data_IF_525100859418
#
_entry.id   IF_525100859418
#
_cell.length_a   1.000
_cell.length_b   1.000
_cell.length_c   1.000
_cell.angle_alpha   90.00
_cell.angle_beta   90.00
_cell.angle_gamma   90.00
#
_symmetry.space_group_name_H-M   'P 1'
#
loop_
_entity.id
_entity.type
_entity.pdbx_description
1 polymer ?
2 non-polymer ?
3 non-polymer ?
4 non-polymer ?
5 water ?
#
# COMPACT_ATOMS: atom_id res chain seq x y z
N UNK A 8 -11.62 1.44 29.76
CA UNK A 8 -10.72 2.48 30.21
C UNK A 8 -9.24 2.11 30.08
N UNK A 9 -8.82 1.25 29.19
CA UNK A 9 -7.47 0.97 28.87
C UNK A 9 -7.46 0.92 27.33
N UNK A 10 -7.31 2.12 26.75
CA UNK A 10 -7.27 2.36 25.32
C UNK A 10 -5.94 1.96 24.67
N UNK A 11 -5.99 0.87 23.90
CA UNK A 11 -4.76 0.43 23.25
C UNK A 11 -4.61 1.01 21.85
N UNK A 12 -4.12 2.24 21.88
CA UNK A 12 -4.09 3.01 20.64
C UNK A 12 -2.83 2.72 19.83
N UNK A 13 -2.88 3.14 18.57
CA UNK A 13 -1.74 2.96 17.67
C UNK A 13 -0.52 3.59 18.30
N UNK A 14 -0.76 4.79 18.83
CA UNK A 14 0.29 5.52 19.52
C UNK A 14 0.93 4.71 20.64
N UNK A 15 0.08 4.16 21.49
CA UNK A 15 0.61 3.43 22.65
C UNK A 15 1.40 2.22 22.18
N UNK A 16 0.81 1.47 21.26
CA UNK A 16 1.41 0.29 20.70
C UNK A 16 2.81 0.57 20.16
N UNK A 17 2.91 1.62 19.35
CA UNK A 17 4.19 1.93 18.71
C UNK A 17 5.16 2.46 19.76
N UNK A 18 4.63 3.05 20.83
CA UNK A 18 5.55 3.41 21.91
C UNK A 18 5.96 2.24 22.77
N UNK A 19 4.99 1.36 23.08
CA UNK A 19 5.32 0.25 23.98
C UNK A 19 6.22 -0.74 23.27
N UNK A 20 6.16 -0.65 21.95
CA UNK A 20 7.10 -1.38 21.09
C UNK A 20 8.32 -0.51 20.87
N UNK A 21 9.02 -0.21 21.98
CA UNK A 21 10.20 0.63 21.81
C UNK A 21 10.83 1.00 23.13
N UNK A 22 10.12 0.80 24.23
CA UNK A 22 10.60 1.11 25.58
C UNK A 22 12.03 0.63 25.79
N UNK A 23 12.28 -0.68 25.73
CA UNK A 23 13.69 -1.04 25.94
C UNK A 23 14.38 -1.20 24.60
N UNK A 24 14.31 -0.12 23.82
CA UNK A 24 14.91 -0.13 22.49
C UNK A 24 15.20 1.29 22.00
N UNK A 25 16.07 1.96 22.71
CA UNK A 25 16.55 3.31 22.62
C UNK A 25 16.32 3.85 21.21
N UNK A 26 15.16 4.47 21.02
CA UNK A 26 14.85 5.05 19.73
C UNK A 26 15.07 6.56 19.79
N UNK A 27 14.32 7.32 18.99
CA UNK A 27 14.33 8.77 19.10
C UNK A 27 12.90 9.28 19.27
N UNK A 28 11.93 8.36 19.25
CA UNK A 28 10.54 8.76 19.30
C UNK A 28 10.05 9.42 18.02
N UNK A 29 10.93 9.56 17.03
CA UNK A 29 10.52 10.21 15.80
C UNK A 29 9.53 9.32 15.05
N UNK A 30 9.69 8.00 15.11
CA UNK A 30 8.70 7.20 14.37
C UNK A 30 7.32 7.36 14.97
N UNK A 31 7.22 7.38 16.29
CA UNK A 31 5.91 7.60 16.92
C UNK A 31 5.37 8.97 16.51
N UNK A 32 6.22 9.99 16.42
CA UNK A 32 5.77 11.30 15.98
C UNK A 32 5.21 11.22 14.56
N UNK A 33 5.99 10.59 13.69
CA UNK A 33 5.62 10.47 12.28
C UNK A 33 4.25 9.81 12.19
N UNK A 34 4.09 8.68 12.88
CA UNK A 34 2.87 7.88 12.74
C UNK A 34 1.67 8.60 13.37
N UNK A 35 1.89 9.24 14.53
CA UNK A 35 0.84 10.08 15.12
C UNK A 35 0.36 11.14 14.10
N UNK A 36 1.31 11.76 13.41
CA UNK A 36 0.95 12.79 12.42
C UNK A 36 0.18 12.19 11.25
N UNK A 37 0.64 11.11 10.68
CA UNK A 37 -0.08 10.35 9.65
C UNK A 37 -1.47 9.95 10.12
N UNK A 38 -1.63 9.51 11.38
CA UNK A 38 -2.98 9.17 11.83
C UNK A 38 -3.92 10.37 11.75
N UNK A 39 -3.41 11.56 12.05
CA UNK A 39 -4.26 12.74 11.97
C UNK A 39 -4.75 13.01 10.55
N UNK A 40 -3.84 12.93 9.56
CA UNK A 40 -4.22 13.03 8.16
C UNK A 40 -5.21 11.96 7.76
N UNK A 41 -5.00 10.71 8.19
CA UNK A 41 -5.93 9.64 7.83
C UNK A 41 -7.31 9.92 8.41
N UNK A 42 -7.39 10.45 9.63
CA UNK A 42 -8.73 10.73 10.18
C UNK A 42 -9.45 11.82 9.38
N UNK A 43 -8.67 12.85 9.01
CA UNK A 43 -9.25 13.94 8.23
C UNK A 43 -9.71 13.46 6.85
N UNK A 44 -8.91 12.59 6.22
CA UNK A 44 -9.33 12.02 4.93
C UNK A 44 -10.58 11.15 5.10
N UNK A 45 -10.62 10.28 6.12
CA UNK A 45 -11.80 9.46 6.38
C UNK A 45 -13.06 10.31 6.54
N UNK A 46 -12.95 11.41 7.31
CA UNK A 46 -14.17 12.21 7.54
C UNK A 46 -14.64 12.84 6.25
N UNK A 47 -13.69 13.26 5.41
CA UNK A 47 -14.02 13.90 4.15
C UNK A 47 -14.69 12.87 3.23
N UNK A 48 -14.05 11.70 3.15
CA UNK A 48 -14.60 10.65 2.27
C UNK A 48 -16.00 10.26 2.69
N UNK A 49 -16.23 10.16 4.00
CA UNK A 49 -17.52 9.65 4.50
C UNK A 49 -18.62 10.66 4.23
N UNK A 50 -18.27 11.91 3.88
CA UNK A 50 -19.27 12.94 3.58
C UNK A 50 -19.10 13.50 2.19
N UNK A 51 -18.23 12.95 1.37
CA UNK A 51 -17.84 13.51 0.11
C UNK A 51 -18.95 14.00 -0.81
N UNK A 52 -20.03 13.21 -0.98
CA UNK A 52 -21.10 13.72 -1.84
C UNK A 52 -21.83 14.90 -1.26
N UNK A 53 -21.92 15.05 0.05
CA UNK A 53 -22.59 16.23 0.61
C UNK A 53 -21.69 17.45 0.52
N UNK A 54 -20.38 17.20 0.58
CA UNK A 54 -19.37 18.24 0.55
C UNK A 54 -18.91 18.54 -0.86
N UNK A 55 -19.54 17.84 -1.81
CA UNK A 55 -19.29 18.05 -3.23
C UNK A 55 -17.84 17.75 -3.56
N UNK A 56 -17.33 16.65 -3.01
CA UNK A 56 -15.92 16.33 -3.19
C UNK A 56 -15.71 15.29 -4.27
N UNK A 57 -16.79 14.92 -4.98
CA UNK A 57 -16.59 13.97 -6.08
C UNK A 57 -16.30 14.76 -7.36
N UNK A 58 -15.60 14.15 -8.31
CA UNK A 58 -15.30 14.77 -9.59
C UNK A 58 -13.81 15.00 -9.77
N UNK A 59 -13.44 15.56 -10.91
CA UNK A 59 -12.05 15.76 -11.31
C UNK A 59 -11.49 17.07 -10.81
N UNK A 60 -10.16 17.14 -10.67
CA UNK A 60 -9.55 18.37 -10.18
C UNK A 60 -8.99 19.19 -11.31
N UNK A 61 -9.10 18.68 -12.54
CA UNK A 61 -8.44 19.39 -13.64
C UNK A 61 -6.93 19.35 -13.43
N UNK A 62 -6.33 18.26 -13.89
CA UNK A 62 -4.92 17.95 -13.96
C UNK A 62 -4.70 16.44 -14.14
N UNK A 63 -3.61 16.09 -14.83
CA UNK A 63 -3.08 14.75 -14.96
C UNK A 63 -1.73 14.68 -14.23
N UNK A 64 -1.54 13.59 -13.51
CA UNK A 64 -0.29 13.41 -12.77
C UNK A 64 0.71 12.69 -13.66
N UNK A 65 1.93 12.55 -13.18
CA UNK A 65 3.08 12.08 -13.94
C UNK A 65 2.83 10.70 -14.54
N UNK A 66 2.09 9.87 -13.83
CA UNK A 66 1.78 8.52 -14.32
C UNK A 66 0.51 8.46 -15.15
N UNK A 67 0.02 9.66 -15.52
CA UNK A 67 -1.10 9.81 -16.41
C UNK A 67 -2.51 9.58 -15.92
N UNK A 68 -2.71 9.68 -14.62
CA UNK A 68 -4.06 9.52 -14.10
C UNK A 68 -4.81 10.86 -14.16
N UNK A 69 -6.12 10.79 -14.16
CA UNK A 69 -7.13 11.83 -14.07
C UNK A 69 -7.31 12.37 -12.67
N UNK A 70 -6.66 13.46 -12.25
CA UNK A 70 -6.71 13.83 -10.83
C UNK A 70 -8.11 14.24 -10.36
N UNK A 71 -8.50 13.61 -9.25
CA UNK A 71 -9.77 13.83 -8.59
C UNK A 71 -9.66 14.82 -7.44
N UNK A 72 -10.77 15.45 -7.10
CA UNK A 72 -10.83 16.37 -5.97
C UNK A 72 -10.29 15.78 -4.68
N UNK A 73 -10.59 14.50 -4.46
CA UNK A 73 -10.15 13.91 -3.18
C UNK A 73 -8.67 13.58 -3.24
N UNK A 74 -8.08 13.47 -4.44
CA UNK A 74 -6.64 13.30 -4.57
C UNK A 74 -5.92 14.55 -4.06
N UNK A 75 -6.42 15.74 -4.42
CA UNK A 75 -5.67 16.93 -4.00
C UNK A 75 -5.80 17.19 -2.50
N UNK A 76 -7.01 17.00 -1.98
CA UNK A 76 -7.28 17.25 -0.56
C UNK A 76 -6.45 16.32 0.30
N UNK A 77 -6.46 15.03 -0.01
CA UNK A 77 -5.68 14.05 0.74
C UNK A 77 -4.18 14.32 0.61
N UNK A 78 -3.73 14.63 -0.61
CA UNK A 78 -2.30 14.90 -0.82
C UNK A 78 -1.80 16.06 0.06
N UNK A 79 -2.55 17.16 0.04
CA UNK A 79 -2.27 18.32 0.87
C UNK A 79 -2.26 17.94 2.35
N UNK A 80 -3.23 17.16 2.81
CA UNK A 80 -3.34 16.73 4.22
C UNK A 80 -2.11 15.93 4.60
N UNK A 81 -1.71 14.96 3.77
CA UNK A 81 -0.54 14.17 4.19
C UNK A 81 0.76 14.96 4.15
N UNK A 82 0.97 15.74 3.10
CA UNK A 82 2.19 16.56 3.04
C UNK A 82 2.31 17.45 4.28
N UNK A 83 1.23 18.17 4.60
CA UNK A 83 1.26 19.13 5.70
C UNK A 83 1.52 18.45 7.04
N UNK A 84 0.90 17.30 7.37
CA UNK A 84 1.18 16.68 8.67
C UNK A 84 2.57 16.06 8.73
N UNK A 85 3.06 15.55 7.59
CA UNK A 85 4.39 14.94 7.66
C UNK A 85 5.45 16.03 7.84
N UNK A 86 5.26 17.15 7.11
CA UNK A 86 6.15 18.29 7.32
C UNK A 86 6.19 18.70 8.79
N UNK A 87 5.02 18.81 9.42
CA UNK A 87 4.98 19.39 10.77
C UNK A 87 5.34 18.38 11.85
N UNK A 88 5.50 17.13 11.43
CA UNK A 88 5.88 16.04 12.31
C UNK A 88 7.31 16.16 12.83
N UNK A 89 8.13 16.93 12.15
CA UNK A 89 9.56 17.02 12.45
C UNK A 89 10.26 15.65 12.38
N UNK A 90 9.72 14.69 11.64
CA UNK A 90 10.31 13.37 11.52
C UNK A 90 10.73 13.06 10.09
N UNK A 91 10.49 13.95 9.14
CA UNK A 91 10.76 13.58 7.74
C UNK A 91 11.70 14.55 7.04
N UNK A 92 12.33 14.07 5.93
CA UNK A 92 13.23 14.94 5.17
C UNK A 92 12.96 14.92 3.66
N UNK A 93 12.45 13.79 3.15
CA UNK A 93 12.09 13.66 1.74
C UNK A 93 10.74 13.00 1.60
N UNK A 94 9.84 13.58 0.81
CA UNK A 94 8.53 12.95 0.60
C UNK A 94 8.32 12.66 -0.87
N UNK A 95 7.78 11.48 -1.17
CA UNK A 95 7.42 11.17 -2.55
C UNK A 95 5.93 10.84 -2.52
N UNK A 96 5.20 11.57 -3.36
CA UNK A 96 3.76 11.35 -3.53
C UNK A 96 3.42 10.98 -4.96
N UNK A 97 2.44 10.10 -5.16
CA UNK A 97 1.90 9.85 -6.49
C UNK A 97 1.56 11.15 -7.22
N UNK A 98 1.04 12.13 -6.49
CA UNK A 98 0.53 13.35 -7.02
C UNK A 98 1.53 14.45 -7.26
N UNK A 99 2.81 14.24 -6.97
CA UNK A 99 3.81 15.28 -7.21
C UNK A 99 4.88 14.78 -8.16
N UNK A 100 5.19 15.54 -9.20
CA UNK A 100 6.17 15.11 -10.19
C UNK A 100 7.52 14.79 -9.58
N UNK A 101 7.95 15.65 -8.65
CA UNK A 101 9.24 15.47 -8.01
C UNK A 101 9.16 15.25 -6.50
N UNK A 102 10.19 14.61 -5.93
CA UNK A 102 10.31 14.54 -4.48
C UNK A 102 10.23 15.94 -3.88
N UNK A 103 9.63 15.98 -2.69
CA UNK A 103 9.50 17.14 -1.82
C UNK A 103 10.58 17.01 -0.76
N UNK A 104 11.43 18.04 -0.74
CA UNK A 104 12.45 18.21 0.25
C UNK A 104 11.93 19.06 1.40
N UNK A 105 11.88 18.49 2.61
CA UNK A 105 11.37 19.23 3.77
C UNK A 105 12.33 20.35 4.14
N UNK A 106 11.83 21.51 4.55
CA UNK A 106 12.69 22.66 4.88
C UNK A 106 13.60 22.31 6.03
N UNK A 107 14.83 22.78 6.13
CA UNK A 107 15.74 22.38 7.20
C UNK A 107 15.20 22.39 8.63
N UNK A 108 14.42 23.39 9.04
CA UNK A 108 14.03 23.45 10.43
C UNK A 108 12.98 22.42 10.77
N UNK A 109 12.46 21.73 9.76
CA UNK A 109 11.44 20.70 10.10
C UNK A 109 11.90 19.29 9.75
N UNK A 110 13.17 19.10 9.39
CA UNK A 110 13.66 17.78 9.03
C UNK A 110 13.85 16.83 10.21
N UNK A 111 13.49 15.58 9.96
CA UNK A 111 13.74 14.41 10.84
C UNK A 111 14.35 13.36 9.94
N UNK A 112 14.63 12.15 10.40
CA UNK A 112 15.39 11.20 9.67
C UNK A 112 14.68 10.39 8.57
N UNK A 113 13.34 10.50 8.49
CA UNK A 113 12.64 9.58 7.60
C UNK A 113 12.25 10.14 6.23
N UNK A 114 12.23 9.22 5.28
CA UNK A 114 11.77 9.37 3.92
C UNK A 114 10.41 8.70 3.76
N UNK A 115 9.39 9.40 3.32
CA UNK A 115 8.08 8.74 3.20
C UNK A 115 7.60 8.77 1.74
N UNK A 116 7.25 7.62 1.21
CA UNK A 116 6.61 7.44 -0.07
C UNK A 116 5.12 7.12 0.11
N UNK A 117 4.21 7.84 -0.53
CA UNK A 117 2.80 7.53 -0.29
C UNK A 117 1.93 7.79 -1.50
N UNK A 118 0.81 7.10 -1.46
CA UNK A 118 -0.31 7.31 -2.38
C UNK A 118 -1.37 7.94 -1.49
N UNK A 119 -1.68 9.21 -1.63
CA UNK A 119 -2.57 9.84 -0.63
C UNK A 119 -3.99 9.31 -0.70
N UNK A 120 -4.41 8.92 -1.90
CA UNK A 120 -5.73 8.32 -2.12
C UNK A 120 -5.61 7.24 -3.20
N UNK A 121 -5.82 5.98 -2.82
CA UNK A 121 -5.69 4.86 -3.74
C UNK A 121 -7.09 4.32 -4.06
N UNK A 122 -7.36 4.06 -5.34
CA UNK A 122 -8.61 3.49 -5.81
C UNK A 122 -9.50 4.56 -6.41
N UNK A 123 -8.91 5.53 -7.13
CA UNK A 123 -9.73 6.65 -7.63
C UNK A 123 -10.88 6.19 -8.52
N UNK A 124 -10.75 5.07 -9.22
CA UNK A 124 -11.87 4.64 -10.09
C UNK A 124 -13.14 4.30 -9.30
N UNK A 125 -12.93 3.97 -8.03
CA UNK A 125 -14.01 3.57 -7.13
C UNK A 125 -14.51 4.69 -6.26
N UNK A 126 -13.96 5.89 -6.40
CA UNK A 126 -14.40 6.96 -5.52
C UNK A 126 -15.89 7.25 -5.63
N UNK A 127 -16.32 7.57 -6.84
CA UNK A 127 -17.66 8.04 -7.14
C UNK A 127 -18.76 7.01 -6.94
N UNK A 128 -18.44 5.70 -6.94
CA UNK A 128 -19.44 4.66 -6.68
C UNK A 128 -19.38 4.15 -5.23
N UNK A 129 -18.67 4.88 -4.36
CA UNK A 129 -18.66 4.59 -2.93
C UNK A 129 -17.99 3.27 -2.58
N UNK A 130 -17.23 2.67 -3.49
CA UNK A 130 -16.48 1.46 -3.11
C UNK A 130 -15.25 1.84 -2.29
N UNK A 131 -14.72 0.93 -1.50
CA UNK A 131 -13.59 1.20 -0.60
C UNK A 131 -12.38 1.79 -1.32
N UNK A 132 -11.77 2.77 -0.68
CA UNK A 132 -10.55 3.41 -1.17
C UNK A 132 -9.57 3.47 0.00
N UNK A 133 -8.35 3.98 -0.16
CA UNK A 133 -7.41 3.94 0.95
C UNK A 133 -6.26 4.92 0.72
N UNK A 134 -5.27 4.86 1.61
CA UNK A 134 -4.05 5.63 1.58
C UNK A 134 -2.89 4.67 1.76
N UNK A 135 -1.79 4.78 1.02
CA UNK A 135 -0.74 3.74 1.13
C UNK A 135 0.57 4.42 1.51
N UNK A 136 1.41 3.87 2.39
CA UNK A 136 2.65 4.57 2.70
C UNK A 136 3.79 3.56 2.97
N UNK A 137 5.00 4.03 2.72
CA UNK A 137 6.22 3.29 3.02
C UNK A 137 7.23 4.26 3.61
N UNK A 138 7.89 3.82 4.68
CA UNK A 138 8.84 4.70 5.37
C UNK A 138 10.23 4.08 5.42
N UNK A 139 11.21 4.88 5.04
CA UNK A 139 12.63 4.54 5.03
C UNK A 139 13.40 5.45 5.97
N UNK A 140 14.57 4.99 6.39
CA UNK A 140 15.44 5.91 7.19
C UNK A 140 16.36 6.49 6.11
N UNK A 141 16.67 7.78 6.15
CA UNK A 141 17.61 8.33 5.20
C UNK A 141 19.01 7.78 5.52
N UNK A 142 19.75 7.37 4.51
CA UNK A 142 21.02 6.70 4.68
C UNK A 142 22.24 7.60 4.70
N UNK A 143 22.43 8.25 3.57
CA UNK A 143 23.48 9.22 3.31
C UNK A 143 23.52 10.37 4.32
N UNK A 144 24.60 11.12 4.26
CA UNK A 144 24.94 12.31 5.00
C UNK A 144 24.86 13.55 4.09
N UNK A 145 24.64 13.23 2.83
CA UNK A 145 24.40 14.18 1.76
C UNK A 145 23.13 14.98 2.05
N UNK A 146 23.02 16.17 1.46
CA UNK A 146 21.76 16.89 1.68
C UNK A 146 20.62 16.02 1.15
N UNK A 147 19.48 15.96 1.81
CA UNK A 147 18.34 15.19 1.32
C UNK A 147 18.02 15.54 -0.12
N UNK A 148 17.61 14.53 -0.89
CA UNK A 148 17.26 14.73 -2.29
C UNK A 148 16.41 13.56 -2.79
N UNK A 149 15.92 13.65 -4.02
CA UNK A 149 15.07 12.58 -4.56
C UNK A 149 15.74 11.21 -4.47
N UNK A 150 17.07 11.17 -4.56
CA UNK A 150 17.78 9.88 -4.54
C UNK A 150 17.63 9.15 -3.22
N UNK A 151 17.33 9.82 -2.12
CA UNK A 151 17.08 9.15 -0.85
C UNK A 151 15.80 8.33 -0.86
N UNK A 152 14.92 8.61 -1.81
CA UNK A 152 13.71 7.79 -1.98
C UNK A 152 13.89 6.56 -2.87
N UNK A 153 15.04 6.40 -3.52
CA UNK A 153 15.28 5.34 -4.48
C UNK A 153 15.95 4.13 -3.82
N UNK A 154 15.35 3.69 -2.73
CA UNK A 154 15.82 2.50 -2.01
C UNK A 154 14.95 1.31 -2.38
N UNK A 155 15.51 0.11 -2.35
CA UNK A 155 14.66 -1.08 -2.55
C UNK A 155 13.74 -1.22 -1.34
N UNK A 156 12.58 -1.82 -1.55
CA UNK A 156 11.56 -1.99 -0.52
C UNK A 156 12.11 -2.77 0.67
N UNK A 157 13.14 -3.59 0.45
CA UNK A 157 13.70 -4.34 1.58
C UNK A 157 14.27 -3.44 2.65
N UNK A 158 14.51 -2.15 2.32
CA UNK A 158 15.06 -1.22 3.29
C UNK A 158 13.97 -0.51 4.08
N UNK A 159 12.70 -0.80 3.80
CA UNK A 159 11.61 -0.18 4.56
C UNK A 159 11.74 -0.43 6.05
N UNK A 160 11.40 0.59 6.87
CA UNK A 160 11.37 0.35 8.32
C UNK A 160 9.93 0.26 8.80
N UNK A 161 9.00 0.72 7.94
CA UNK A 161 7.59 0.65 8.29
C UNK A 161 6.78 0.91 7.00
N UNK A 162 5.63 0.23 6.92
CA UNK A 162 4.79 0.43 5.75
C UNK A 162 3.36 0.03 6.10
N UNK A 163 2.41 0.49 5.29
CA UNK A 163 1.04 0.08 5.59
C UNK A 163 0.05 0.87 4.79
N UNK A 164 -1.20 0.84 5.26
CA UNK A 164 -2.21 1.56 4.53
C UNK A 164 -3.37 1.89 5.46
N UNK A 165 -4.14 2.85 4.98
CA UNK A 165 -5.43 3.16 5.61
C UNK A 165 -6.45 2.65 4.59
N UNK A 166 -7.45 1.94 5.07
CA UNK A 166 -8.58 1.47 4.27
C UNK A 166 -9.82 2.23 4.73
N UNK A 167 -10.38 3.04 3.84
CA UNK A 167 -11.64 3.73 4.10
C UNK A 167 -12.74 2.83 3.52
N UNK A 168 -13.16 1.84 4.30
CA UNK A 168 -14.16 0.90 3.83
C UNK A 168 -15.41 0.95 4.72
N UNK A 169 -16.01 -0.21 5.01
CA UNK A 169 -17.21 -0.17 5.87
C UNK A 169 -16.87 0.40 7.25
N UNK A 170 -15.63 0.24 7.64
CA UNK A 170 -15.00 0.86 8.79
C UNK A 170 -13.67 1.41 8.28
N UNK A 171 -13.00 2.25 9.04
CA UNK A 171 -11.66 2.72 8.63
C UNK A 171 -10.59 1.95 9.40
N UNK A 172 -9.63 1.35 8.71
CA UNK A 172 -8.59 0.54 9.34
C UNK A 172 -7.22 1.09 8.97
N UNK A 173 -6.30 1.13 9.91
CA UNK A 173 -4.91 1.46 9.63
C UNK A 173 -4.13 0.15 9.84
N UNK A 174 -3.53 -0.37 8.80
CA UNK A 174 -2.74 -1.60 8.87
C UNK A 174 -1.27 -1.18 8.83
N UNK A 175 -0.52 -1.58 9.85
CA UNK A 175 0.84 -1.12 10.04
C UNK A 175 1.78 -2.30 10.18
N UNK A 176 2.75 -2.34 9.28
CA UNK A 176 3.79 -3.36 9.33
C UNK A 176 5.13 -2.70 9.69
N UNK A 177 5.83 -3.35 10.62
CA UNK A 177 7.19 -2.97 11.00
C UNK A 177 8.02 -4.24 11.14
N UNK A 178 9.25 -4.18 11.62
CA UNK A 178 10.12 -5.36 11.50
C UNK A 178 9.56 -6.60 12.18
N UNK A 179 8.80 -6.42 13.25
CA UNK A 179 8.39 -7.61 13.99
C UNK A 179 7.01 -8.11 13.57
N UNK A 180 6.33 -7.52 12.59
CA UNK A 180 5.00 -8.04 12.26
C UNK A 180 4.04 -6.94 11.84
N UNK A 181 2.83 -7.38 11.55
CA UNK A 181 1.70 -6.61 11.06
C UNK A 181 0.58 -6.55 12.11
N UNK A 182 0.03 -5.35 12.28
CA UNK A 182 -1.04 -5.20 13.26
C UNK A 182 -2.10 -4.29 12.63
N UNK A 183 -3.37 -4.52 12.94
CA UNK A 183 -4.47 -3.73 12.42
C UNK A 183 -5.13 -2.89 13.50
N UNK A 184 -5.34 -1.62 13.21
CA UNK A 184 -5.95 -0.69 14.16
C UNK A 184 -7.21 -0.13 13.54
N UNK A 185 -8.33 -0.17 14.28
CA UNK A 185 -9.55 0.37 13.69
C UNK A 185 -9.85 1.76 14.22
N UNK A 186 -10.25 2.66 13.34
CA UNK A 186 -10.62 3.99 13.86
C UNK A 186 -11.94 3.93 14.63
N UNK A 187 -11.91 4.41 15.86
CA UNK A 187 -13.12 4.64 16.64
C UNK A 187 -13.60 6.05 16.32
N UNK A 188 -14.67 6.19 15.56
CA UNK A 188 -15.11 7.52 15.14
C UNK A 188 -15.51 8.38 16.33
N UNK A 189 -15.93 7.74 17.43
CA UNK A 189 -16.44 8.63 18.50
C UNK A 189 -15.32 9.37 19.23
N UNK A 190 -14.13 8.78 19.33
CA UNK A 190 -13.02 9.44 20.01
C UNK A 190 -11.83 9.76 19.12
N UNK A 191 -11.88 9.39 17.84
CA UNK A 191 -10.80 9.80 16.95
C UNK A 191 -9.48 9.19 17.36
N UNK A 192 -9.51 7.91 17.65
CA UNK A 192 -8.35 7.09 17.96
C UNK A 192 -8.36 5.79 17.16
N UNK A 193 -7.18 5.39 16.72
CA UNK A 193 -6.99 4.05 16.14
C UNK A 193 -6.73 3.03 17.21
N UNK A 194 -7.59 2.02 17.35
CA UNK A 194 -7.53 1.02 18.39
C UNK A 194 -7.07 -0.31 17.82
N UNK A 195 -6.11 -0.93 18.50
CA UNK A 195 -5.65 -2.26 18.08
C UNK A 195 -6.79 -3.27 18.12
N UNK A 196 -7.04 -3.92 16.97
CA UNK A 196 -8.07 -4.96 16.87
C UNK A 196 -7.58 -6.31 16.35
N UNK A 197 -6.41 -6.36 15.72
CA UNK A 197 -5.84 -7.60 15.19
C UNK A 197 -4.34 -7.56 15.41
N UNK A 198 -3.88 -8.48 16.23
CA UNK A 198 -2.47 -8.45 16.61
C UNK A 198 -1.65 -9.50 15.87
N UNK A 199 -0.47 -9.13 15.42
CA UNK A 199 0.50 -10.02 14.80
C UNK A 199 -0.13 -10.83 13.67
N UNK A 200 -0.70 -10.15 12.70
CA UNK A 200 -1.52 -10.81 11.69
C UNK A 200 -0.66 -11.68 10.79
N UNK A 201 -1.11 -12.88 10.50
CA UNK A 201 -0.42 -13.75 9.53
C UNK A 201 -1.36 -14.22 8.44
N UNK A 202 -0.86 -14.28 7.20
CA UNK A 202 -1.72 -14.75 6.12
C UNK A 202 -1.69 -16.28 6.06
N UNK A 203 -2.84 -16.83 5.70
CA UNK A 203 -3.02 -18.26 5.42
C UNK A 203 -2.01 -18.74 4.38
N UNK A 204 -1.53 -19.98 4.56
CA UNK A 204 -0.47 -20.41 3.64
C UNK A 204 -1.04 -20.62 2.23
N UNK A 205 -2.32 -20.97 2.16
CA UNK A 205 -3.01 -21.16 0.89
C UNK A 205 -4.44 -20.64 1.00
N UNK A 206 -4.91 -19.86 0.01
CA UNK A 206 -6.28 -19.38 0.11
C UNK A 206 -7.18 -20.01 -0.96
N UNK A 207 -8.33 -19.36 -1.17
CA UNK A 207 -9.27 -19.89 -2.16
C UNK A 207 -9.90 -18.80 -3.01
N UNK A 208 -9.26 -17.63 -3.08
CA UNK A 208 -9.75 -16.51 -3.86
C UNK A 208 -8.63 -16.01 -4.77
N UNK A 209 -8.94 -15.74 -6.03
CA UNK A 209 -7.96 -15.07 -6.91
C UNK A 209 -8.57 -13.73 -7.32
N UNK A 210 -7.71 -12.71 -7.44
CA UNK A 210 -8.13 -11.32 -7.64
C UNK A 210 -7.31 -10.72 -8.78
N UNK A 211 -7.97 -10.52 -9.91
CA UNK A 211 -7.35 -9.92 -11.08
C UNK A 211 -8.41 -9.33 -11.99
N UNK A 212 -8.09 -8.29 -12.76
CA UNK A 212 -9.01 -7.73 -13.75
C UNK A 212 -8.96 -8.56 -15.03
N UNK A 213 -9.93 -9.48 -15.19
CA UNK A 213 -9.86 -10.41 -16.33
C UNK A 213 -10.28 -9.71 -17.62
N UNK A 214 -10.62 -8.43 -17.56
CA UNK A 214 -10.85 -7.69 -18.79
C UNK A 214 -9.56 -7.56 -19.63
N UNK A 215 -8.42 -7.82 -18.99
CA UNK A 215 -7.15 -7.74 -19.69
C UNK A 215 -6.77 -9.09 -20.29
N UNK A 216 -7.71 -10.02 -20.35
CA UNK A 216 -7.37 -11.37 -20.82
C UNK A 216 -6.63 -11.38 -22.16
N UNK A 217 -7.03 -10.55 -23.12
CA UNK A 217 -6.40 -10.50 -24.44
C UNK A 217 -4.93 -10.13 -24.34
N UNK A 218 -4.51 -9.51 -23.24
CA UNK A 218 -3.13 -9.03 -23.12
C UNK A 218 -2.30 -9.84 -22.14
N UNK A 219 -2.89 -10.81 -21.43
CA UNK A 219 -2.07 -11.53 -20.46
C UNK A 219 -0.98 -12.40 -21.06
N UNK A 220 0.09 -12.55 -20.27
CA UNK A 220 1.13 -13.50 -20.73
C UNK A 220 0.60 -14.92 -20.54
N UNK A 221 1.25 -15.89 -21.18
CA UNK A 221 0.78 -17.28 -21.08
C UNK A 221 0.78 -17.81 -19.66
N UNK A 222 1.63 -17.30 -18.77
CA UNK A 222 1.66 -17.89 -17.42
C UNK A 222 0.43 -17.44 -16.63
N UNK A 223 0.10 -16.14 -16.70
CA UNK A 223 -1.13 -15.69 -16.02
C UNK A 223 -2.33 -16.42 -16.59
N UNK A 224 -2.35 -16.57 -17.91
CA UNK A 224 -3.48 -17.26 -18.57
C UNK A 224 -3.68 -18.66 -18.03
N UNK A 225 -2.56 -19.40 -17.95
CA UNK A 225 -2.61 -20.78 -17.50
C UNK A 225 -3.06 -20.86 -16.04
N UNK A 226 -2.56 -19.92 -15.22
CA UNK A 226 -2.89 -19.89 -13.81
C UNK A 226 -4.38 -19.65 -13.65
N UNK A 227 -4.91 -18.68 -14.39
CA UNK A 227 -6.35 -18.41 -14.21
C UNK A 227 -7.16 -19.61 -14.60
N UNK A 228 -6.75 -20.29 -15.69
CA UNK A 228 -7.47 -21.46 -16.15
C UNK A 228 -7.47 -22.54 -15.08
N UNK A 229 -6.35 -22.70 -14.36
CA UNK A 229 -6.20 -23.65 -13.27
C UNK A 229 -7.08 -23.28 -12.08
N UNK A 230 -7.34 -21.98 -11.84
CA UNK A 230 -8.17 -21.62 -10.71
C UNK A 230 -9.63 -21.98 -10.97
N UNK A 231 -10.00 -21.97 -12.25
CA UNK A 231 -11.38 -22.24 -12.65
C UNK A 231 -11.65 -23.71 -12.91
N UNK A 232 -10.64 -24.41 -13.44
CA UNK A 232 -10.72 -25.82 -13.77
C UNK A 232 -9.56 -26.57 -13.12
N UNK A 233 -9.59 -26.78 -11.81
CA UNK A 233 -8.45 -27.39 -11.11
C UNK A 233 -8.20 -28.80 -11.66
N UNK A 234 -6.94 -29.13 -11.94
CA UNK A 234 -6.63 -30.42 -12.55
C UNK A 234 -6.89 -31.56 -11.60
N UNK A 235 -6.98 -31.30 -10.30
CA UNK A 235 -7.17 -32.34 -9.30
C UNK A 235 -8.61 -32.40 -8.81
N UNK A 236 -9.47 -31.75 -9.58
CA UNK A 236 -10.91 -31.67 -9.30
C UNK A 236 -11.20 -31.19 -7.89
N UNK A 237 -10.39 -30.31 -7.34
CA UNK A 237 -10.64 -29.62 -6.12
C UNK A 237 -11.63 -28.53 -6.51
N UNK A 238 -12.26 -27.87 -5.54
CA UNK A 238 -13.22 -26.82 -5.89
C UNK A 238 -12.52 -25.63 -6.51
N UNK A 239 -13.11 -25.08 -7.56
CA UNK A 239 -12.52 -23.87 -8.17
C UNK A 239 -12.41 -22.74 -7.16
N UNK A 240 -11.41 -21.86 -7.35
CA UNK A 240 -11.28 -20.68 -6.50
C UNK A 240 -12.42 -19.72 -6.78
N UNK A 241 -12.83 -18.96 -5.76
CA UNK A 241 -13.75 -17.87 -6.09
C UNK A 241 -12.95 -16.67 -6.60
N UNK A 242 -13.66 -15.75 -7.26
CA UNK A 242 -13.01 -14.57 -7.85
C UNK A 242 -13.49 -13.34 -7.11
N UNK A 243 -12.61 -12.40 -6.84
CA UNK A 243 -13.00 -11.12 -6.24
C UNK A 243 -12.09 -10.05 -6.84
N UNK A 244 -12.67 -8.92 -7.27
CA UNK A 244 -11.80 -7.82 -7.72
C UNK A 244 -12.56 -6.51 -7.49
N UNK A 245 -12.28 -5.94 -6.34
CA UNK A 245 -12.92 -4.69 -5.97
C UNK A 245 -12.46 -3.59 -6.92
N UNK A 246 -11.19 -3.56 -7.32
CA UNK A 246 -10.75 -2.51 -8.23
C UNK A 246 -9.97 -1.40 -7.53
N UNK A 247 -9.85 -1.52 -6.21
CA UNK A 247 -9.05 -0.66 -5.36
C UNK A 247 -7.95 -1.52 -4.73
N UNK A 248 -6.69 -1.25 -5.02
CA UNK A 248 -5.63 -2.11 -4.54
C UNK A 248 -5.74 -2.28 -3.02
N UNK A 249 -6.07 -1.20 -2.30
CA UNK A 249 -6.07 -1.35 -0.84
C UNK A 249 -7.12 -2.34 -0.37
N UNK A 250 -8.31 -2.35 -0.97
CA UNK A 250 -9.36 -3.27 -0.58
C UNK A 250 -9.01 -4.72 -0.96
N UNK A 251 -8.52 -4.90 -2.20
CA UNK A 251 -8.20 -6.24 -2.70
C UNK A 251 -7.03 -6.79 -1.89
N UNK A 252 -6.00 -5.99 -1.57
CA UNK A 252 -4.90 -6.49 -0.78
C UNK A 252 -5.33 -6.78 0.66
N UNK A 253 -6.16 -5.92 1.25
CA UNK A 253 -6.60 -6.16 2.63
C UNK A 253 -7.38 -7.47 2.70
N UNK A 254 -8.28 -7.69 1.74
CA UNK A 254 -9.01 -8.98 1.75
C UNK A 254 -8.01 -10.12 1.61
N UNK A 255 -7.00 -9.94 0.74
CA UNK A 255 -5.99 -11.01 0.57
C UNK A 255 -5.29 -11.29 1.88
N UNK A 256 -4.95 -10.23 2.63
CA UNK A 256 -4.29 -10.43 3.93
C UNK A 256 -5.14 -11.22 4.92
N UNK A 257 -6.43 -10.85 5.01
CA UNK A 257 -7.22 -11.41 6.11
C UNK A 257 -7.93 -12.68 5.69
N UNK A 258 -8.15 -12.93 4.40
CA UNK A 258 -8.81 -14.15 3.96
C UNK A 258 -7.85 -15.10 3.24
N UNK A 259 -6.68 -14.62 2.86
CA UNK A 259 -5.76 -15.45 2.07
C UNK A 259 -6.10 -15.42 0.58
N UNK A 260 -5.22 -16.05 -0.21
CA UNK A 260 -5.40 -16.15 -1.65
C UNK A 260 -4.39 -15.27 -2.37
N UNK A 261 -4.74 -14.77 -3.56
CA UNK A 261 -3.76 -14.12 -4.41
C UNK A 261 -4.38 -12.91 -5.10
N UNK A 262 -3.55 -11.86 -5.20
CA UNK A 262 -3.90 -10.62 -5.89
C UNK A 262 -2.88 -10.43 -7.01
N UNK A 263 -3.33 -10.08 -8.20
CA UNK A 263 -2.45 -9.92 -9.34
C UNK A 263 -2.71 -8.64 -10.12
N UNK A 264 -1.67 -7.93 -10.50
CA UNK A 264 -1.64 -6.81 -11.36
C UNK A 264 -0.38 -7.09 -12.18
N UNK A 265 -0.41 -8.03 -13.09
CA UNK A 265 0.85 -8.43 -13.72
C UNK A 265 1.25 -7.58 -14.91
N UNK A 266 2.42 -7.91 -15.40
CA UNK A 266 2.93 -7.33 -16.64
C UNK A 266 1.95 -7.83 -17.71
N UNK A 267 1.87 -7.11 -18.83
CA UNK A 267 1.02 -7.65 -19.90
C UNK A 267 1.58 -7.19 -21.24
N UNK A 268 0.95 -7.62 -22.33
CA UNK A 268 1.54 -7.30 -23.63
C UNK A 268 1.67 -5.80 -23.90
N UNK A 269 0.96 -4.92 -23.19
CA UNK A 269 1.00 -3.49 -23.42
C UNK A 269 1.74 -2.70 -22.34
N UNK A 270 2.00 -3.37 -21.24
CA UNK A 270 2.61 -2.79 -20.05
C UNK A 270 3.67 -3.73 -19.46
N UNK A 271 4.90 -3.61 -19.92
CA UNK A 271 5.95 -4.54 -19.54
C UNK A 271 6.28 -4.46 -18.05
N UNK A 272 5.88 -3.35 -17.42
CA UNK A 272 6.15 -3.23 -15.99
C UNK A 272 4.81 -3.07 -15.28
N UNK A 273 3.71 -3.48 -15.90
CA UNK A 273 2.42 -3.41 -15.22
C UNK A 273 1.97 -1.97 -15.03
N UNK A 274 1.02 -1.81 -14.11
CA UNK A 274 0.44 -0.49 -13.92
C UNK A 274 0.80 0.13 -12.58
N UNK A 275 0.81 -0.71 -11.53
CA UNK A 275 0.91 -0.14 -10.17
C UNK A 275 2.32 0.40 -9.95
N UNK A 276 2.37 1.40 -9.06
CA UNK A 276 3.59 2.16 -8.88
C UNK A 276 4.48 1.59 -7.78
N UNK A 277 5.76 1.44 -8.07
CA UNK A 277 6.65 0.68 -7.18
C UNK A 277 6.83 1.32 -5.81
N UNK A 278 7.11 2.63 -5.78
CA UNK A 278 7.51 3.24 -4.51
C UNK A 278 6.41 3.31 -3.47
N UNK A 279 5.19 3.64 -3.91
CA UNK A 279 4.11 3.97 -2.99
C UNK A 279 2.87 3.11 -3.19
N UNK A 280 2.97 2.04 -3.97
CA UNK A 280 1.84 1.12 -4.14
C UNK A 280 2.46 -0.26 -3.92
N UNK A 281 3.35 -0.71 -4.79
CA UNK A 281 3.86 -2.09 -4.70
C UNK A 281 4.75 -2.33 -3.50
N UNK A 282 5.74 -1.44 -3.26
CA UNK A 282 6.63 -1.79 -2.12
C UNK A 282 5.88 -1.81 -0.79
N UNK A 283 5.05 -0.85 -0.40
CA UNK A 283 4.34 -0.95 0.90
C UNK A 283 3.54 -2.23 1.02
N UNK A 284 2.80 -2.59 -0.02
CA UNK A 284 1.99 -3.81 0.09
C UNK A 284 2.87 -5.03 0.09
N UNK A 285 3.96 -5.06 -0.65
CA UNK A 285 4.86 -6.22 -0.58
C UNK A 285 5.45 -6.40 0.80
N UNK A 286 5.79 -5.32 1.47
CA UNK A 286 6.36 -5.32 2.81
C UNK A 286 5.33 -5.85 3.80
N UNK A 287 4.10 -5.35 3.76
CA UNK A 287 3.04 -5.87 4.62
C UNK A 287 2.90 -7.37 4.41
N UNK A 288 2.83 -7.79 3.13
CA UNK A 288 2.65 -9.21 2.88
C UNK A 288 3.82 -10.03 3.41
N UNK A 289 5.05 -9.58 3.14
CA UNK A 289 6.21 -10.34 3.65
C UNK A 289 6.20 -10.39 5.16
N UNK A 290 5.85 -9.29 5.84
CA UNK A 290 5.79 -9.34 7.29
C UNK A 290 4.64 -10.20 7.82
N UNK A 291 3.62 -10.48 7.01
CA UNK A 291 2.53 -11.37 7.40
C UNK A 291 2.77 -12.83 6.96
N UNK A 292 3.92 -13.16 6.36
CA UNK A 292 4.25 -14.52 5.99
C UNK A 292 3.83 -14.83 4.55
N UNK A 293 3.50 -13.78 3.82
CA UNK A 293 3.13 -13.87 2.42
C UNK A 293 4.28 -13.59 1.46
N UNK A 294 3.94 -13.57 0.16
CA UNK A 294 4.99 -13.29 -0.83
C UNK A 294 4.52 -12.19 -1.78
N UNK A 295 5.48 -11.53 -2.44
CA UNK A 295 5.19 -10.50 -3.41
C UNK A 295 6.26 -10.48 -4.48
N UNK A 296 5.81 -10.80 -5.70
CA UNK A 296 6.76 -11.00 -6.81
C UNK A 296 6.24 -10.31 -8.07
N UNK A 297 7.14 -10.01 -9.00
CA UNK A 297 6.76 -9.51 -10.30
C UNK A 297 6.37 -10.66 -11.24
N UNK A 298 6.76 -11.86 -10.85
CA UNK A 298 6.59 -13.09 -11.62
C UNK A 298 8.01 -13.60 -11.87
N UNK A 299 9.01 -12.71 -11.70
CA UNK A 299 10.38 -13.12 -11.98
C UNK A 299 11.34 -12.72 -10.87
N UNK A 300 10.95 -11.75 -10.03
CA UNK A 300 11.85 -11.34 -8.95
C UNK A 300 11.08 -10.75 -7.78
N UNK A 301 11.68 -10.73 -6.59
CA UNK A 301 10.97 -10.18 -5.44
C UNK A 301 10.76 -8.68 -5.56
N UNK A 302 9.53 -8.19 -5.34
CA UNK A 302 9.28 -6.75 -5.47
C UNK A 302 10.20 -5.98 -4.53
N UNK A 303 10.40 -6.47 -3.29
CA UNK A 303 11.18 -5.70 -2.32
C UNK A 303 12.65 -5.58 -2.71
N UNK A 304 13.13 -6.39 -3.67
CA UNK A 304 14.56 -6.30 -4.04
C UNK A 304 14.85 -5.44 -5.26
N UNK A 305 13.78 -4.90 -5.88
CA UNK A 305 14.02 -4.04 -7.06
C UNK A 305 14.65 -2.75 -6.58
N UNK A 306 15.75 -2.35 -7.20
CA UNK A 306 16.31 -1.02 -6.95
C UNK A 306 15.70 -0.03 -7.94
N UNK A 307 14.86 0.89 -7.46
CA UNK A 307 14.18 1.76 -8.40
C UNK A 307 15.13 2.79 -9.03
N UNK A 308 14.81 3.23 -10.25
CA UNK A 308 15.54 4.29 -10.91
C UNK A 308 14.65 5.51 -11.19
N UNK A 309 13.38 5.39 -10.85
CA UNK A 309 12.41 6.46 -11.12
C UNK A 309 11.43 6.50 -9.96
N UNK A 310 11.17 7.67 -9.37
CA UNK A 310 10.26 7.66 -8.20
C UNK A 310 8.84 7.27 -8.63
N UNK A 311 8.52 7.40 -9.92
CA UNK A 311 7.20 7.01 -10.41
C UNK A 311 7.25 5.73 -11.23
N UNK A 312 8.30 4.95 -11.04
CA UNK A 312 8.41 3.64 -11.69
C UNK A 312 7.24 2.72 -11.40
N UNK A 313 6.78 2.00 -12.44
CA UNK A 313 5.78 0.95 -12.29
C UNK A 313 6.42 -0.42 -12.05
N UNK A 314 5.69 -1.36 -11.44
CA UNK A 314 6.12 -2.72 -11.30
C UNK A 314 4.94 -3.69 -11.37
N UNK A 315 5.15 -4.84 -12.01
CA UNK A 315 4.17 -5.92 -11.93
C UNK A 315 4.08 -6.36 -10.49
N UNK A 316 2.92 -6.82 -10.03
CA UNK A 316 2.91 -7.39 -8.70
C UNK A 316 1.86 -8.49 -8.61
N UNK A 317 2.30 -9.55 -7.96
CA UNK A 317 1.56 -10.74 -7.63
C UNK A 317 1.82 -11.00 -6.16
N UNK A 318 0.81 -10.96 -5.30
CA UNK A 318 1.10 -11.11 -3.89
C UNK A 318 0.03 -11.97 -3.20
N UNK A 319 0.35 -12.41 -1.99
CA UNK A 319 -0.67 -13.10 -1.19
C UNK A 319 -0.09 -14.35 -0.52
N UNK A 320 -0.98 -15.32 -0.37
CA UNK A 320 -0.63 -16.59 0.30
C UNK A 320 0.56 -17.24 -0.39
N UNK A 321 1.54 -17.70 0.36
CA UNK A 321 2.79 -18.19 -0.23
C UNK A 321 2.60 -19.36 -1.17
N UNK A 322 1.72 -20.33 -0.87
CA UNK A 322 1.56 -21.47 -1.77
C UNK A 322 0.88 -21.04 -3.06
N UNK A 323 0.02 -20.01 -3.00
CA UNK A 323 -0.60 -19.53 -4.24
C UNK A 323 0.41 -18.78 -5.12
N UNK A 324 1.13 -17.86 -4.50
CA UNK A 324 2.16 -17.12 -5.26
C UNK A 324 3.23 -18.06 -5.80
N UNK A 325 3.62 -19.07 -5.01
CA UNK A 325 4.64 -20.01 -5.50
C UNK A 325 4.14 -20.82 -6.68
N UNK A 326 2.85 -21.20 -6.64
CA UNK A 326 2.30 -21.96 -7.77
C UNK A 326 2.40 -21.10 -9.04
N UNK A 327 2.10 -19.80 -8.95
CA UNK A 327 2.20 -18.96 -10.15
C UNK A 327 3.66 -18.78 -10.54
N UNK A 328 4.57 -18.61 -9.60
CA UNK A 328 5.98 -18.53 -9.99
C UNK A 328 6.47 -19.76 -10.76
N UNK A 329 5.98 -20.94 -10.35
CA UNK A 329 6.36 -22.19 -10.97
C UNK A 329 5.91 -22.20 -12.44
N UNK A 330 4.76 -21.56 -12.68
CA UNK A 330 4.26 -21.49 -14.07
C UNK A 330 5.09 -20.52 -14.88
N UNK A 331 5.44 -19.36 -14.31
CA UNK A 331 6.38 -18.47 -14.99
C UNK A 331 7.71 -19.19 -15.27
N UNK A 332 8.26 -19.89 -14.26
CA UNK A 332 9.55 -20.55 -14.46
C UNK A 332 9.44 -21.61 -15.56
N UNK A 333 8.28 -22.26 -15.66
CA UNK A 333 8.03 -23.25 -16.68
C UNK A 333 7.99 -22.61 -18.07
N UNK A 334 7.41 -21.40 -18.14
CA UNK A 334 7.28 -20.73 -19.42
C UNK A 334 8.58 -20.02 -19.79
N UNK A 335 9.49 -19.85 -18.85
CA UNK A 335 10.71 -19.12 -19.19
C UNK A 335 11.63 -20.01 -20.00
#
# INVERSE_FOLDING_TARGET
TDQAAFDTNIVTLTRFVMEEGRKARGTGEMTQLLNSLCTAVKAISTAVRKAGIAHLYGIAGSTNVTGDQVKKLDVLSNDLVINVLKSSFATCVLVSEEDKNAIIVEPEKRGKYVVCFDPLDGSSNIDCLVSIGTIFGIYRKNSTDEPSEKDALQPGRNLVAAGYALYGSATMLVLAMVNGVNCFMLDPAIGEFILVDRDVKIKKKGSIYSINEGYAKEFDPAITEYIQRKKFPPDNSAPYGARYVGSMVADVHRTLVYGGIFMYPANKKSPKGKLRLLYECNPMAYVMEKAGGLATTGKEAVLDIVPTDIHQRAPIILGSPEDVTELLEIYQKHAAK
#
